data_IF_737842094472
#
_entry.id   IF_737842094472
#
_cell.length_a   1.000
_cell.length_b   1.000
_cell.length_c   1.000
_cell.angle_alpha   90.00
_cell.angle_beta   90.00
_cell.angle_gamma   90.00
#
_symmetry.space_group_name_H-M   'P 1'
#
loop_
_entity.id
_entity.type
_entity.pdbx_description
1 polymer ?
#
# COMPACT_ATOMS: atom_id res chain seq x y z
N UNK A 1 -12.11 -17.38 -5.20
CA UNK A 1 -11.73 -15.86 -5.81
C UNK A 1 -11.67 -14.90 -4.44
N UNK A 2 -10.62 -14.31 -4.82
CA UNK A 2 -10.38 -13.43 -3.78
C UNK A 2 -11.21 -12.03 -4.05
N UNK A 3 -12.20 -11.62 -2.98
CA UNK A 3 -13.02 -10.64 -2.35
C UNK A 3 -12.15 -9.32 -2.32
N UNK A 4 -12.21 -8.67 -2.79
CA UNK A 4 -11.79 -7.62 -2.54
C UNK A 4 -12.42 -5.76 -2.75
N UNK A 5 -12.23 -4.74 -1.63
CA UNK A 5 -12.90 -3.72 -1.21
C UNK A 5 -13.20 -2.40 -2.26
N UNK A 6 -12.29 -2.28 -3.07
CA UNK A 6 -11.67 -1.68 -4.38
C UNK A 6 -12.67 -1.49 -4.91
N UNK A 7 -13.04 -3.29 -5.14
CA UNK A 7 -14.71 -3.26 -6.42
C UNK A 7 -15.28 -2.25 -6.44
N UNK A 8 -15.79 -2.14 -5.12
CA UNK A 8 -17.07 -1.22 -4.40
C UNK A 8 -16.37 0.24 -4.58
N UNK A 9 -15.15 0.55 -4.94
CA UNK A 9 -14.59 1.85 -5.53
C UNK A 9 -14.67 1.87 -7.45
N UNK A 10 -14.98 1.17 -7.67
CA UNK A 10 -14.85 0.97 -9.28
C UNK A 10 -16.64 1.12 -9.21
N UNK A 11 -17.17 0.53 -8.76
CA UNK A 11 -18.92 0.53 -8.91
C UNK A 11 -19.12 1.87 -8.60
N UNK A 12 -18.46 2.64 -7.29
CA UNK A 12 -19.38 3.82 -7.16
C UNK A 12 -18.74 5.16 -8.13
N UNK A 13 -17.38 4.42 -8.67
CA UNK A 13 -16.55 5.10 -9.55
C UNK A 13 -17.68 5.53 -10.90
N UNK A 14 -18.03 4.25 -11.84
CA UNK A 14 -19.03 4.06 -12.48
C UNK A 14 -20.26 4.80 -12.39
N UNK A 15 -20.59 4.74 -11.48
CA UNK A 15 -22.25 5.64 -11.21
C UNK A 15 -22.03 6.92 -10.86
N UNK A 16 -21.05 7.75 -10.48
CA UNK A 16 -20.10 8.94 -9.98
C UNK A 16 -19.79 10.10 -11.67
N UNK A 17 -19.13 8.81 -12.04
CA UNK A 17 -18.53 9.73 -13.67
C UNK A 17 -19.15 9.70 -14.61
N UNK A 18 -20.55 8.37 -14.40
CA UNK A 18 -21.00 8.68 -15.94
C UNK A 18 -20.35 8.84 -17.74
N UNK A 19 -19.06 8.33 -17.36
CA UNK A 19 -17.99 8.34 -18.47
C UNK A 19 -18.03 10.05 -19.14
N UNK A 20 -17.57 10.51 -18.33
CA UNK A 20 -17.02 11.77 -17.83
C UNK A 20 -15.54 11.36 -17.71
N UNK A 21 -15.55 10.95 -17.21
CA UNK A 21 -14.24 10.55 -16.55
C UNK A 21 -13.79 8.82 -17.31
N UNK A 22 -12.20 8.59 -16.91
CA UNK A 22 -11.42 6.92 -17.26
C UNK A 22 -11.11 6.94 -15.87
N UNK A 23 -11.13 5.71 -15.12
CA UNK A 23 -9.75 5.12 -14.39
C UNK A 23 -8.79 4.56 -14.59
N UNK A 24 -7.75 5.02 -13.77
CA UNK A 24 -6.02 4.31 -13.63
C UNK A 24 -6.46 3.54 -12.41
N UNK A 25 -5.96 2.22 -12.11
CA UNK A 25 -6.17 1.26 -11.37
C UNK A 25 -4.21 1.39 -11.08
N UNK A 26 -3.39 1.90 -10.16
CA UNK A 26 -2.18 1.73 -9.80
C UNK A 26 -1.53 1.49 -8.60
N UNK A 27 -0.95 0.70 -8.84
CA UNK A 27 -0.35 -0.24 -7.49
C UNK A 27 0.94 -0.93 -7.62
N UNK A 28 1.16 -1.59 -6.50
CA UNK A 28 2.79 -2.69 -7.05
C UNK A 28 2.42 -3.72 -7.72
N UNK A 29 3.68 -4.03 -8.45
CA UNK A 29 3.54 -4.95 -9.39
C UNK A 29 3.14 -6.74 -8.39
N UNK A 30 1.95 -7.14 -9.14
CA UNK A 30 1.70 -8.67 -8.79
C UNK A 30 0.25 -8.37 -7.46
N UNK A 31 -0.29 -6.95 -6.94
CA UNK A 31 -0.70 -6.80 -6.44
C UNK A 31 -2.34 -6.89 -6.92
N UNK A 32 -2.56 -7.38 -8.00
CA UNK A 32 -4.12 -7.92 -8.79
C UNK A 32 -4.66 -7.39 -9.26
N UNK A 33 -3.96 -5.91 -9.93
CA UNK A 33 -4.90 -4.95 -10.55
C UNK A 33 -5.65 -5.75 -12.04
N UNK A 34 -5.06 -6.44 -12.91
CA UNK A 34 -5.74 -6.91 -14.11
C UNK A 34 -6.48 -8.31 -13.70
N UNK A 35 -6.51 -8.46 -12.68
CA UNK A 35 -7.41 -9.44 -12.10
C UNK A 35 -9.19 -8.40 -11.61
N UNK A 36 -8.53 -7.59 -11.28
CA UNK A 36 -10.21 -6.73 -10.37
C UNK A 36 -10.68 -6.10 -11.79
N UNK A 37 -9.95 -5.64 -12.58
CA UNK A 37 -10.47 -5.36 -14.17
C UNK A 37 -11.29 -5.76 -14.53
N UNK A 38 -10.59 -7.13 -14.56
CA UNK A 38 -11.41 -8.09 -15.31
C UNK A 38 -12.54 -8.71 -14.73
N UNK A 39 -12.59 -8.59 -13.43
CA UNK A 39 -14.06 -9.19 -12.73
C UNK A 39 -14.72 -8.22 -12.80
N UNK A 40 -14.65 -6.87 -12.54
CA UNK A 40 -15.56 -5.49 -12.71
C UNK A 40 -15.91 -5.47 -14.25
N UNK A 41 -15.51 -5.82 -15.33
CA UNK A 41 -16.08 -5.60 -16.66
C UNK A 41 -16.86 -6.19 -17.00
N UNK A 42 -16.67 -7.97 -16.68
CA UNK A 42 -16.93 -9.12 -16.65
C UNK A 42 -18.82 -8.88 -16.26
N UNK A 43 -18.77 -8.61 -14.96
CA UNK A 43 -20.01 -8.19 -13.63
C UNK A 43 -20.60 -6.99 -14.32
N UNK A 44 -19.84 -5.85 -14.46
CA UNK A 44 -20.69 -4.13 -14.46
C UNK A 44 -20.86 -3.93 -16.16
N UNK A 45 -20.97 -4.64 -17.17
CA UNK A 45 -20.93 -3.92 -18.34
C UNK A 45 -21.46 -5.26 -19.51
N UNK A 46 -22.22 -5.27 -20.14
CA UNK A 46 -22.66 -5.95 -21.17
C UNK A 46 -21.94 -6.88 -21.99
N UNK A 47 -20.77 -6.09 -22.27
CA UNK A 47 -19.26 -6.50 -23.26
C UNK A 47 -18.49 -5.41 -22.86
N UNK A 48 -17.21 -5.82 -22.68
CA UNK A 48 -16.03 -5.36 -22.68
C UNK A 48 -14.55 -5.99 -23.57
N UNK A 49 -13.61 -4.99 -23.71
CA UNK A 49 -12.00 -5.43 -24.36
C UNK A 49 -11.00 -5.54 -23.43
N UNK A 50 -10.56 -6.15 -23.69
CA UNK A 50 -9.51 -6.20 -22.33
C UNK A 50 -8.20 -6.48 -23.64
N UNK A 51 -7.39 -5.31 -22.94
CA UNK A 51 -6.27 -5.15 -24.17
C UNK A 51 -4.89 -5.14 -22.98
N UNK A 52 -4.03 -6.45 -23.57
CA UNK A 52 -2.69 -6.44 -22.51
C UNK A 52 -1.68 -5.66 -23.44
N UNK A 53 -1.33 -4.60 -22.73
CA UNK A 53 -0.33 -3.69 -23.95
C UNK A 53 1.25 -4.65 -23.69
N UNK A 54 1.47 -5.60 -22.50
CA UNK A 54 2.31 -6.34 -22.44
C UNK A 54 2.55 -7.63 -23.01
N UNK A 55 1.27 -7.92 -23.77
CA UNK A 55 1.15 -9.14 -24.79
C UNK A 55 0.02 -8.74 -25.90
N UNK A 56 -0.04 -7.66 -26.67
CA UNK A 56 -0.88 -7.71 -27.54
C UNK A 56 -0.07 -8.15 -29.12
N UNK A 57 -1.02 -8.08 -29.90
CA UNK A 57 -0.41 -8.27 -31.45
C UNK A 57 -0.25 -7.45 -32.10
N UNK A 58 0.98 -7.06 -33.05
CA UNK A 58 0.95 -5.72 -33.59
C UNK A 58 -0.16 -4.79 -33.98
N UNK A 59 -0.96 -5.77 -35.22
CA UNK A 59 -2.02 -5.20 -35.48
C UNK A 59 -2.95 -4.19 -34.50
N UNK A 60 -3.00 -4.95 -33.78
CA UNK A 60 -3.91 -3.91 -32.41
C UNK A 60 -3.42 -2.50 -32.06
N UNK A 61 -1.54 -2.54 -31.96
CA UNK A 61 -1.25 -1.20 -32.12
C UNK A 61 -1.27 -0.68 -33.32
N UNK A 62 -0.89 -1.19 -34.37
CA UNK A 62 -1.49 0.03 -35.23
C UNK A 62 -2.78 0.79 -35.32
N UNK A 63 -3.58 0.00 -35.11
CA UNK A 63 -4.84 0.31 -34.93
C UNK A 63 -5.17 2.00 -34.11
N UNK A 64 -4.60 1.83 -33.10
CA UNK A 64 -3.94 2.92 -32.05
C UNK A 64 -3.37 4.09 -32.51
N UNK A 65 -2.24 3.60 -33.26
CA UNK A 65 -1.37 4.65 -34.72
C UNK A 65 -2.04 5.14 -35.68
N UNK A 66 -2.51 4.07 -35.91
CA UNK A 66 -2.94 4.91 -37.74
C UNK A 66 -4.82 5.24 -37.77
N UNK A 67 -5.14 4.95 -36.60
CA UNK A 67 -6.87 4.57 -36.77
C UNK A 67 -7.16 5.95 -35.66
N UNK A 68 -6.92 6.13 -34.91
CA UNK A 68 -7.02 7.17 -33.90
C UNK A 68 -8.03 8.57 -34.09
N UNK A 69 -7.62 8.28 -35.13
CA UNK A 69 -8.72 10.03 -35.74
C UNK A 69 -9.87 9.76 -35.90
N UNK A 70 -9.91 8.95 -36.48
CA UNK A 70 -11.60 8.51 -37.36
C UNK A 70 -12.20 7.07 -36.07
N UNK A 71 -12.81 8.00 -34.90
CA UNK A 71 -12.81 6.80 -33.81
C UNK A 71 -14.24 5.98 -34.26
N UNK A 72 -14.80 5.95 -35.52
CA UNK A 72 -15.61 5.21 -36.10
C UNK A 72 -14.94 3.92 -36.17
N UNK A 73 -13.72 4.37 -37.12
CA UNK A 73 -13.62 3.28 -37.92
C UNK A 73 -12.33 2.29 -36.58
N UNK A 74 -11.87 3.21 -35.48
CA UNK A 74 -11.24 3.08 -34.72
C UNK A 74 -11.63 1.10 -33.90
N UNK A 75 -13.11 1.99 -33.20
CA UNK A 75 -14.12 0.50 -32.39
C UNK A 75 -14.87 0.26 -33.39
N UNK A 76 -14.17 -0.22 -34.45
CA UNK A 76 -14.92 -1.07 -35.66
C UNK A 76 -13.98 -2.18 -35.92
N UNK A 77 -13.14 -1.16 -36.05
CA UNK A 77 -11.69 -2.25 -35.79
C UNK A 77 -11.26 -3.27 -34.98
N UNK A 78 -11.31 -2.50 -33.85
CA UNK A 78 -11.11 -3.20 -32.38
C UNK A 78 -12.38 -3.88 -32.49
N UNK A 79 -13.55 -3.75 -32.41
CA UNK A 79 -14.79 -4.82 -32.51
C UNK A 79 -14.60 -5.69 -33.13
N UNK A 80 -14.77 -5.59 -34.08
CA UNK A 80 -13.73 -6.71 -35.07
C UNK A 80 -12.64 -7.92 -34.50
N UNK A 81 -11.36 -7.31 -34.56
CA UNK A 81 -10.52 -7.48 -33.80
C UNK A 81 -10.42 -9.05 -32.53
N UNK A 82 -11.08 -8.10 -31.63
CA UNK A 82 -11.41 -8.91 -30.60
C UNK A 82 -12.80 -9.81 -30.63
N UNK A 83 -13.80 -9.82 -31.54
CA UNK A 83 -15.45 -10.60 -31.88
C UNK A 83 -15.83 -10.36 -30.51
N UNK A 84 -15.89 -8.64 -30.46
CA UNK A 84 -16.98 -8.09 -29.63
C UNK A 84 -17.80 -7.06 -29.69
N UNK A 85 -18.90 -7.30 -29.72
CA UNK A 85 -19.61 -6.50 -29.99
C UNK A 85 -19.71 -5.03 -29.33
N UNK A 86 -19.51 -3.81 -29.44
CA UNK A 86 -19.56 -2.84 -28.41
C UNK A 86 -20.84 -2.05 -28.39
N UNK A 87 -21.55 -1.84 -26.64
CA UNK A 87 -22.59 -0.76 -26.72
C UNK A 87 -22.67 0.47 -25.77
N UNK A 88 -23.12 1.62 -26.95
CA UNK A 88 -22.74 2.67 -26.30
C UNK A 88 -23.47 2.81 -24.42
N UNK A 89 -22.46 3.44 -23.90
CA UNK A 89 -22.91 3.33 -22.41
C UNK A 89 -23.07 1.90 -21.91
N UNK A 90 -23.10 1.20 -22.74
CA UNK A 90 -23.11 0.01 -21.81
C UNK A 90 -21.40 -1.33 -21.65
N UNK A 91 -20.20 -0.27 -22.62
CA UNK A 91 -19.34 -1.39 -22.94
C UNK A 91 -18.03 -0.86 -21.86
N UNK A 92 -17.19 -1.55 -21.54
CA UNK A 92 -15.87 -1.15 -20.93
C UNK A 92 -14.85 -1.61 -21.98
N UNK A 93 -13.48 -0.84 -22.45
CA UNK A 93 -12.35 -0.40 -22.35
C UNK A 93 -10.96 -0.77 -21.53
N UNK A 94 -10.66 -1.99 -21.70
CA UNK A 94 -9.44 -2.28 -20.25
C UNK A 94 -8.67 -1.76 -20.76
N UNK A 95 -7.18 -0.80 -20.90
CA UNK A 95 -6.29 -0.68 -21.31
C UNK A 95 -5.01 -1.43 -20.11
N UNK A 96 -4.93 -2.43 -20.02
CA UNK A 96 -4.03 -3.17 -18.99
C UNK A 96 -2.25 -3.59 -19.49
N UNK A 97 -2.11 -2.42 -18.50
CA UNK A 97 -0.17 -3.14 -18.36
C UNK A 97 0.00 -1.67 -19.04
N UNK A 98 -0.90 -0.46 -19.05
CA UNK A 98 -0.38 0.45 -20.43
C UNK A 98 0.51 1.29 -20.18
N UNK A 99 1.30 1.56 -19.40
CA UNK A 99 2.83 1.81 -19.43
C UNK A 99 3.65 0.84 -20.41
N UNK A 100 3.54 -0.18 -21.13
CA UNK A 100 4.07 -0.48 -21.86
C UNK A 100 3.38 0.20 -23.07
N UNK A 101 2.72 0.75 -23.56
CA UNK A 101 2.54 1.45 -24.70
C UNK A 101 1.58 2.63 -24.61
N UNK A 102 2.46 4.01 -23.72
CA UNK A 102 2.00 5.18 -23.96
C UNK A 102 1.08 5.87 -24.59
N UNK A 103 1.34 5.34 -25.95
CA UNK A 103 0.18 6.35 -26.91
C UNK A 103 -1.04 5.75 -26.48
N UNK A 104 -1.31 4.43 -26.07
CA UNK A 104 -3.04 4.67 -25.26
C UNK A 104 -3.55 5.14 -24.67
N UNK A 105 -2.56 5.50 -23.69
CA UNK A 105 -3.08 6.45 -22.53
C UNK A 105 -2.85 8.09 -22.46
N UNK A 106 -2.67 8.73 -24.35
CA UNK A 106 -2.37 10.06 -24.78
C UNK A 106 -3.87 10.02 -25.28
N UNK A 107 -4.59 8.55 -25.74
CA UNK A 107 -5.41 8.69 -25.98
C UNK A 107 -7.05 8.81 -25.78
N UNK A 108 -7.13 8.40 -23.79
CA UNK A 108 -7.68 8.51 -23.43
C UNK A 108 -8.82 10.00 -23.10
N UNK A 109 -8.33 10.73 -23.32
CA UNK A 109 -8.64 12.13 -23.41
C UNK A 109 -9.69 11.96 -24.53
N UNK A 110 -9.88 11.76 -25.70
CA UNK A 110 -10.17 12.02 -26.74
C UNK A 110 -11.36 10.59 -27.05
N UNK A 111 -11.41 9.58 -26.27
CA UNK A 111 -11.76 8.53 -25.94
C UNK A 111 -12.99 9.00 -24.84
N UNK A 112 -12.81 9.56 -23.82
CA UNK A 112 -13.06 9.76 -22.72
C UNK A 112 -14.35 11.01 -23.63
N UNK A 113 -14.25 12.20 -24.34
CA UNK A 113 -14.59 13.32 -24.78
C UNK A 113 -15.77 12.46 -25.79
N UNK A 114 -15.48 11.79 -26.21
CA UNK A 114 -16.17 10.69 -27.33
C UNK A 114 -17.54 9.86 -27.02
N UNK A 115 -17.20 9.87 -25.57
CA UNK A 115 -18.13 9.31 -24.41
C UNK A 115 -19.04 7.95 -24.56
N UNK A 116 -18.55 7.17 -25.69
CA UNK A 116 -19.76 5.97 -26.68
C UNK A 116 -19.61 4.70 -25.17
N UNK A 117 -17.86 4.64 -24.81
CA UNK A 117 -17.80 3.67 -24.07
C UNK A 117 -17.11 4.49 -22.27
N UNK A 118 -17.04 3.32 -21.83
CA UNK A 118 -16.03 3.75 -20.45
C UNK A 118 -14.43 3.16 -20.72
N UNK A 119 -13.88 3.81 -19.40
CA UNK A 119 -12.45 3.17 -19.98
C UNK A 119 -11.62 2.98 -18.21
N UNK A 120 -11.16 1.72 -18.35
CA UNK A 120 -10.35 1.49 -17.34
C UNK A 120 -8.87 1.23 -17.75
N UNK A 121 -7.86 1.86 -17.09
CA UNK A 121 -6.68 1.24 -17.17
C UNK A 121 -6.05 0.75 -16.14
N UNK A 122 -5.07 -0.22 -16.36
CA UNK A 122 -4.20 -0.22 -14.92
C UNK A 122 -2.44 -0.53 -15.43
N UNK A 123 -1.85 -0.39 -14.51
CA UNK A 123 -0.49 0.48 -14.61
C UNK A 123 0.11 -0.22 -13.73
N UNK A 124 1.22 -0.66 -13.27
CA UNK A 124 2.63 -0.90 -12.29
C UNK A 124 3.34 0.67 -12.71
N UNK A 125 3.87 1.34 -11.61
CA UNK A 125 4.97 2.12 -11.92
C UNK A 125 4.85 3.70 -13.49
N UNK A 126 3.46 3.57 -13.06
CA UNK A 126 3.30 4.71 -13.74
C UNK A 126 3.42 6.05 -13.46
N UNK A 127 3.78 6.04 -12.20
CA UNK A 127 4.23 7.57 -11.60
C UNK A 127 5.46 7.91 -12.27
N UNK A 128 7.03 6.58 -12.41
CA UNK A 128 7.77 6.97 -12.85
C UNK A 128 7.98 8.45 -14.11
N UNK A 129 8.95 9.11 -13.68
CA UNK A 129 9.16 9.87 -14.65
C UNK A 129 9.75 9.31 -16.37
N UNK A 130 10.12 7.80 -16.25
CA UNK A 130 10.48 7.39 -17.41
C UNK A 130 9.15 7.24 -18.57
N UNK A 131 8.23 6.57 -17.79
CA UNK A 131 7.16 6.17 -18.22
C UNK A 131 6.22 7.47 -18.44
N UNK A 132 6.28 8.51 -18.14
CA UNK A 132 5.51 9.98 -18.49
C UNK A 132 6.31 11.01 -19.69
N UNK A 133 7.52 10.68 -19.80
CA UNK A 133 8.69 11.69 -19.78
C UNK A 133 8.06 11.96 -21.49
N UNK A 134 7.26 11.09 -22.39
CA UNK A 134 7.22 11.79 -23.76
C UNK A 134 5.46 11.54 -23.93
N UNK A 135 4.43 11.62 -23.08
CA UNK A 135 3.21 11.88 -23.37
C UNK A 135 2.48 12.71 -22.37
N UNK A 136 1.44 13.17 -22.66
CA UNK A 136 0.82 14.32 -22.32
C UNK A 136 -0.28 12.89 -21.37
N UNK A 137 -0.42 13.60 -19.90
CA UNK A 137 -1.06 12.81 -18.99
C UNK A 137 -2.70 13.82 -19.26
N UNK A 138 -3.31 12.65 -19.52
CA UNK A 138 -4.65 13.08 -19.35
C UNK A 138 -5.36 13.75 -18.67
N UNK A 139 -5.96 14.91 -18.41
CA UNK A 139 -6.87 15.62 -17.45
C UNK A 139 -8.17 14.88 -16.87
N UNK A 140 -8.71 13.76 -17.99
CA UNK A 140 -9.89 13.20 -17.85
C UNK A 140 -9.49 11.81 -16.99
N UNK A 141 -8.29 11.31 -16.54
CA UNK A 141 -8.38 9.88 -15.31
C UNK A 141 -8.49 10.49 -14.42
N UNK A 142 -9.24 9.45 -13.71
CA UNK A 142 -9.27 9.50 -11.95
C UNK A 142 -8.39 8.44 -11.94
N UNK A 143 -7.92 8.80 -10.43
CA UNK A 143 -6.54 7.98 -10.08
C UNK A 143 -7.29 6.74 -9.08
N UNK A 144 -6.87 5.51 -9.03
CA UNK A 144 -7.33 4.17 -7.68
C UNK A 144 -6.02 3.89 -7.64
N UNK A 145 -5.95 3.91 -6.18
CA UNK A 145 -4.93 3.26 -5.61
C UNK A 145 -4.95 1.49 -4.81
N UNK A 146 -4.07 0.89 -5.51
CA UNK A 146 -4.80 -0.69 -4.98
C UNK A 146 -3.03 -1.25 -4.12
N UNK A 147 -3.45 -1.31 -3.23
CA UNK A 147 -2.60 -2.13 -2.00
C UNK A 147 -2.93 -3.25 -1.90
N UNK A 148 -1.88 -4.04 -1.25
CA UNK A 148 -1.95 -5.76 -0.69
C UNK A 148 -3.41 -6.02 0.21
N UNK A 149 -3.79 -7.19 0.15
CA UNK A 149 -4.87 -7.27 1.06
C UNK A 149 -4.91 -6.87 2.13
N UNK A 150 -5.42 -5.87 2.61
CA UNK A 150 -5.73 -5.97 4.35
C UNK A 150 -6.11 -6.67 5.21
N UNK A 151 -6.21 -6.50 6.06
CA UNK A 151 -6.89 -8.19 7.06
C UNK A 151 -8.01 -7.85 7.03
N UNK A 152 -8.92 -7.51 6.85
CA UNK A 152 -10.46 -7.74 6.37
C UNK A 152 -10.72 -8.87 5.17
N UNK A 153 -9.93 -8.26 3.97
CA UNK A 153 -9.82 -9.11 3.37
C UNK A 153 -9.10 -10.32 3.05
N UNK A 154 -8.05 -10.37 3.97
CA UNK A 154 -7.31 -11.77 4.46
C UNK A 154 -8.50 -12.41 4.89
N UNK A 155 -9.43 -12.21 6.06
CA UNK A 155 -9.96 -13.09 6.45
C UNK A 155 -11.52 -12.92 5.66
N UNK A 156 -11.95 -12.55 4.83
CA UNK A 156 -12.80 -12.71 4.15
C UNK A 156 -12.25 -13.88 3.01
N UNK A 157 -10.73 -14.16 2.54
CA UNK A 157 -10.24 -15.36 2.17
C UNK A 157 -9.98 -16.87 2.84
N UNK A 158 -10.16 -16.19 4.15
CA UNK A 158 -10.65 -17.92 4.83
C UNK A 158 -11.86 -18.05 5.31
N UNK A 159 -13.09 -17.28 4.85
CA UNK A 159 -14.43 -17.20 4.87
C UNK A 159 -14.79 -16.89 6.11
N UNK A 160 -14.05 -16.07 7.06
CA UNK A 160 -14.56 -15.15 8.01
C UNK A 160 -14.75 -13.84 7.64
N UNK A 161 -16.08 -13.29 7.51
CA UNK A 161 -17.12 -12.45 6.83
C UNK A 161 -17.60 -11.58 8.89
N UNK A 162 -17.23 -12.12 9.69
CA UNK A 162 -18.29 -11.98 10.77
C UNK A 162 -17.31 -11.11 11.96
N UNK A 163 -15.75 -11.65 12.00
CA UNK A 163 -14.85 -10.78 12.96
C UNK A 163 -15.23 -9.59 12.71
N UNK A 164 -14.71 -8.80 11.42
CA UNK A 164 -14.34 -7.62 11.36
C UNK A 164 -15.50 -6.75 12.09
N UNK A 165 -16.94 -6.97 11.50
CA UNK A 165 -18.22 -6.04 12.05
C UNK A 165 -18.16 -6.27 13.46
N UNK A 166 -17.68 -7.02 14.31
CA UNK A 166 -17.63 -7.16 15.44
C UNK A 166 -16.71 -6.57 15.90
N UNK A 167 -15.61 -6.41 15.62
CA UNK A 167 -14.36 -5.60 16.06
C UNK A 167 -14.91 -4.34 15.64
N UNK A 168 -15.13 -4.25 14.72
CA UNK A 168 -15.66 -2.33 14.43
C UNK A 168 -17.16 -2.06 15.21
N UNK A 169 -17.61 -2.90 15.71
CA UNK A 169 -18.55 -2.47 16.75
C UNK A 169 -18.02 -1.81 17.81
N UNK A 170 -17.22 -3.28 18.32
CA UNK A 170 -16.28 -2.98 19.94
C UNK A 170 -15.37 -1.48 19.63
N UNK A 171 -15.09 -1.05 18.56
CA UNK A 171 -14.12 -0.18 18.25
C UNK A 171 -14.78 1.31 18.66
N UNK A 172 -15.99 1.43 17.49
CA UNK A 172 -17.09 2.07 17.85
C UNK A 172 -17.66 2.54 19.43
N UNK A 173 -18.35 1.64 20.10
CA UNK A 173 -18.34 1.29 21.47
C UNK A 173 -17.60 2.12 22.57
N UNK A 174 -15.76 2.15 21.93
CA UNK A 174 -14.48 1.78 22.65
C UNK A 174 -14.69 0.77 24.03
N UNK A 175 -15.43 -0.11 23.43
CA UNK A 175 -15.28 -1.57 24.23
C UNK A 175 -14.34 -2.70 24.53
N UNK A 176 -13.77 -3.64 25.17
CA UNK A 176 -13.15 -4.63 25.04
C UNK A 176 -13.53 -5.87 24.05
N UNK A 177 -13.10 -6.49 23.19
CA UNK A 177 -14.02 -7.68 22.55
C UNK A 177 -14.06 -8.91 23.59
N UNK A 178 -13.40 -8.75 24.95
CA UNK A 178 -13.25 -10.00 25.70
C UNK A 178 -11.85 -10.97 25.39
N UNK A 179 -11.11 -11.09 26.47
CA UNK A 179 -10.17 -12.08 26.41
C UNK A 179 -10.13 -13.36 24.82
N UNK A 180 -11.37 -14.28 25.03
CA UNK A 180 -11.50 -15.13 24.57
C UNK A 180 -11.36 -15.40 22.56
N UNK A 181 -12.24 -13.74 22.40
CA UNK A 181 -12.48 -13.17 21.43
C UNK A 181 -10.99 -12.43 20.99
N UNK A 182 -10.57 -11.87 21.62
CA UNK A 182 -8.91 -10.61 21.23
C UNK A 182 -8.31 -12.05 20.85
N UNK A 183 -8.07 -13.08 21.63
CA UNK A 183 -7.09 -13.98 21.53
C UNK A 183 -7.18 -14.47 20.08
N UNK A 184 -8.28 -15.06 19.60
CA UNK A 184 -9.15 -15.47 17.98
C UNK A 184 -8.17 -14.51 17.30
N UNK A 185 -8.97 -13.71 17.59
CA UNK A 185 -8.52 -12.27 16.30
C UNK A 185 -6.90 -12.20 16.60
N UNK A 186 -6.36 -12.01 17.19
CA UNK A 186 -4.93 -12.03 17.13
C UNK A 186 -4.41 -13.08 16.64
N UNK A 187 -4.65 -14.06 17.26
CA UNK A 187 -4.00 -15.72 16.13
C UNK A 187 -3.97 -15.23 14.80
N UNK A 188 -5.62 -14.61 14.37
CA UNK A 188 -5.65 -14.62 13.18
C UNK A 188 -4.74 -13.45 12.46
N UNK A 189 -4.18 -12.69 13.09
CA UNK A 189 -3.30 -11.43 12.80
C UNK A 189 -2.24 -11.44 12.72
N UNK A 190 -1.59 -12.49 13.56
CA UNK A 190 -0.82 -13.15 13.62
C UNK A 190 -0.26 -14.13 11.91
N UNK A 191 -1.25 -14.91 11.61
CA UNK A 191 -1.47 -15.42 10.46
C UNK A 191 -1.29 -14.38 9.19
N UNK A 192 -2.01 -13.42 9.11
CA UNK A 192 -1.61 -12.13 8.32
C UNK A 192 -0.46 -11.40 7.99
N UNK A 193 0.00 -11.34 9.48
CA UNK A 193 1.39 -10.62 10.12
C UNK A 193 2.48 -11.76 8.85
N UNK A 194 2.31 -13.06 9.11
CA UNK A 194 3.49 -13.99 8.54
C UNK A 194 2.99 -13.96 7.08
N UNK A 195 1.81 -13.94 6.35
CA UNK A 195 1.06 -14.46 4.88
C UNK A 195 1.73 -13.43 4.13
N UNK A 196 1.49 -12.27 4.65
CA UNK A 196 1.10 -10.62 4.29
C UNK A 196 -0.24 -10.87 3.36
N UNK A 197 -0.41 -9.76 2.51
CA UNK A 197 -1.48 -8.89 2.07
C UNK A 197 -1.57 -9.85 0.25
N UNK A 198 0.07 -9.82 -0.50
CA UNK A 198 0.12 -10.12 -1.93
C UNK A 198 -0.83 -11.25 -1.61
N UNK A 199 -2.05 -10.93 -3.35
CA UNK A 199 -2.53 -11.86 -3.63
C UNK A 199 -2.02 -13.30 -3.94
N UNK A 200 -0.79 -13.91 -4.40
CA UNK A 200 -0.05 -14.87 -4.83
C UNK A 200 0.41 -15.61 -3.30
N UNK A 201 0.68 -14.77 -2.62
CA UNK A 201 1.01 -15.49 -1.53
C UNK A 201 -0.04 -15.70 -0.19
N UNK A 202 -1.29 -15.01 -0.32
CA UNK A 202 -2.61 -15.81 0.01
C UNK A 202 -3.51 -16.86 -0.29
N UNK A 203 -2.93 -16.88 -1.90
CA UNK A 203 -3.85 -18.03 -2.42
C UNK A 203 -2.91 -19.43 -2.15
N UNK A 204 -1.47 -18.92 -2.31
CA UNK A 204 -0.40 -20.09 -2.03
C UNK A 204 -0.49 -20.33 -0.11
N UNK A 205 -1.00 -19.85 0.65
CA UNK A 205 -1.66 -19.95 2.29
C UNK A 205 -2.85 -21.07 1.96
N UNK A 206 -3.90 -20.28 1.12
CA UNK A 206 -5.13 -21.17 1.27
C UNK A 206 -5.17 -21.90 0.96
N UNK A 207 -4.17 -22.84 0.46
CA UNK A 207 -3.86 -24.72 -0.20
C UNK A 207 -3.19 -25.33 0.88
N UNK A 208 -3.97 -25.27 1.84
CA UNK A 208 -3.28 -26.58 2.58
C UNK A 208 -3.07 -26.15 3.95
N UNK A 209 -2.91 -24.40 4.26
CA UNK A 209 -2.17 -23.23 5.48
C UNK A 209 -0.82 -23.80 5.39
N UNK A 210 -0.43 -23.50 4.48
CA UNK A 210 1.12 -23.95 4.17
C UNK A 210 1.71 -22.58 3.94
N UNK A 211 2.16 -22.14 5.34
CA UNK A 211 3.49 -21.00 4.79
C UNK A 211 4.32 -21.02 4.36
N UNK A 212 5.20 -22.09 4.02
CA UNK A 212 6.38 -22.52 3.23
C UNK A 212 5.90 -22.20 1.86
N UNK A 213 4.76 -22.26 1.70
CA UNK A 213 4.52 -22.21 0.39
C UNK A 213 4.20 -20.37 -0.03
N UNK A 214 3.54 -19.97 1.14
CA UNK A 214 3.28 -18.37 0.92
C UNK A 214 4.42 -17.91 1.16
N UNK A 215 5.59 -18.27 1.95
CA UNK A 215 7.26 -17.37 1.91
C UNK A 215 7.94 -17.88 0.39
N UNK A 216 7.52 -18.97 -0.59
CA UNK A 216 8.03 -19.22 -1.65
C UNK A 216 7.06 -17.81 -2.55
N UNK A 217 6.40 -17.79 -2.79
CA UNK A 217 5.32 -17.08 -3.08
C UNK A 217 5.86 -15.59 -3.11
N UNK A 218 6.22 -15.14 -1.64
CA UNK A 218 6.64 -13.86 -1.36
C UNK A 218 8.05 -13.34 -1.76
N UNK A 219 9.27 -14.89 -2.02
CA UNK A 219 10.27 -14.78 -2.64
C UNK A 219 10.39 -14.32 -3.76
N UNK A 220 9.79 -14.94 -4.94
CA UNK A 220 9.11 -14.39 -5.91
C UNK A 220 8.93 -13.09 -6.66
N UNK A 221 8.02 -13.07 -5.19
CA UNK A 221 7.74 -11.55 -5.65
C UNK A 221 8.59 -10.29 -5.45
N UNK A 222 9.74 -10.53 -4.22
CA UNK A 222 10.81 -9.88 -3.97
C UNK A 222 11.88 -9.77 -5.00
N UNK A 223 11.77 -11.02 -5.74
CA UNK A 223 12.79 -11.14 -7.17
C UNK A 223 12.30 -10.22 -8.06
N UNK A 224 11.06 -10.46 -8.21
CA UNK A 224 10.43 -9.70 -9.44
C UNK A 224 10.66 -7.95 -8.65
N UNK A 225 10.34 -7.27 -7.90
CA UNK A 225 10.77 -6.24 -7.52
C UNK A 225 12.19 -5.69 -7.85
N UNK A 226 13.06 -6.74 -7.64
CA UNK A 226 14.43 -6.72 -7.96
C UNK A 226 14.61 -6.54 -9.60
N UNK A 227 14.19 -7.06 -10.34
CA UNK A 227 13.92 -7.06 -11.62
C UNK A 227 13.82 -5.98 -12.09
N UNK A 228 12.56 -5.32 -11.82
CA UNK A 228 12.08 -4.11 -12.22
C UNK A 228 12.76 -2.90 -11.96
N UNK A 229 13.64 -3.07 -11.06
CA UNK A 229 14.31 -2.23 -10.32
C UNK A 229 15.40 -2.17 -11.62
N UNK A 230 16.05 -3.14 -11.43
CA UNK A 230 16.91 -3.29 -13.00
C UNK A 230 16.68 -2.84 -14.09
N UNK A 231 15.25 -2.99 -15.16
CA UNK A 231 14.84 -2.90 -15.96
C UNK A 231 14.54 -1.00 -16.10
N UNK A 232 13.69 -0.17 -14.69
CA UNK A 232 12.99 0.74 -14.80
C UNK A 232 14.22 1.93 -13.97
N UNK A 233 15.19 1.58 -13.61
CA UNK A 233 16.20 2.63 -12.58
C UNK A 233 17.49 2.84 -13.40
N UNK A 234 17.61 2.30 -14.43
CA UNK A 234 19.00 2.54 -15.84
C UNK A 234 19.72 3.52 -15.09
N UNK A 235 20.99 3.57 -15.14
CA UNK A 235 22.32 3.81 -14.18
C UNK A 235 22.16 4.49 -12.83
N UNK A 236 21.35 3.91 -11.68
CA UNK A 236 20.99 4.14 -10.55
C UNK A 236 20.57 3.05 -9.50
N UNK A 237 20.78 1.45 -10.53
CA UNK A 237 20.07 0.60 -9.49
C UNK A 237 20.88 0.08 -8.43
N UNK A 238 21.84 0.11 -8.31
CA UNK A 238 22.78 -0.14 -7.18
C UNK A 238 22.44 0.44 -6.31
N UNK A 239 22.26 1.44 -5.98
CA UNK A 239 21.28 2.35 -5.25
C UNK A 239 20.18 2.18 -4.56
N UNK A 240 19.25 1.80 -5.94
CA UNK A 240 17.92 1.90 -5.40
C UNK A 240 17.92 0.25 -4.78
N UNK A 241 18.64 -0.83 -4.90
CA UNK A 241 19.15 -2.04 -4.41
C UNK A 241 19.51 -1.69 -3.22
N UNK A 242 20.71 -1.37 -2.97
CA UNK A 242 21.19 -0.63 -1.50
C UNK A 242 19.70 -0.18 -0.42
N UNK A 243 18.92 0.71 -1.36
CA UNK A 243 17.63 1.31 -0.25
C UNK A 243 17.00 0.47 0.20
N UNK A 244 16.15 -0.74 -1.16
CA UNK A 244 15.35 -1.70 -0.63
C UNK A 244 15.98 -3.02 -0.10
N UNK A 245 17.24 -3.32 -0.27
CA UNK A 245 17.70 -4.43 0.65
C UNK A 245 17.61 -3.90 2.06
N UNK A 246 18.05 -3.02 2.12
CA UNK A 246 18.68 -1.91 3.72
C UNK A 246 17.36 -1.87 4.48
N UNK A 247 16.00 -2.08 4.20
CA UNK A 247 15.11 -1.93 4.60
C UNK A 247 15.02 -2.74 6.48
N UNK A 248 15.36 -4.17 6.14
CA UNK A 248 14.82 -4.16 7.27
C UNK A 248 15.84 -4.19 8.47
N UNK A 249 17.29 -3.66 7.23
CA UNK A 249 18.39 -3.08 8.52
C UNK A 249 18.16 -1.96 9.15
N UNK A 250 17.12 -0.92 8.81
CA UNK A 250 16.93 0.18 9.50
C UNK A 250 15.80 0.65 10.19
N UNK A 251 14.58 -0.64 9.90
CA UNK A 251 13.20 -0.95 10.82
C UNK A 251 13.95 -1.59 12.06
N UNK A 252 15.22 -2.11 12.16
CA UNK A 252 15.22 -2.51 13.27
C UNK A 252 16.02 -2.38 14.11
N UNK A 253 16.82 -0.91 13.58
CA UNK A 253 17.24 0.25 14.61
C UNK A 253 16.15 0.36 15.54
N UNK A 254 16.45 0.95 16.66
CA UNK A 254 15.35 1.77 17.89
C UNK A 254 14.45 2.98 17.15
N UNK A 255 14.98 3.96 16.22
CA UNK A 255 14.70 5.07 15.61
C UNK A 255 13.77 4.95 14.31
N UNK A 256 13.97 3.78 13.32
CA UNK A 256 13.89 3.29 12.11
C UNK A 256 14.03 4.67 10.99
N UNK A 257 14.52 5.26 11.47
CA UNK A 257 14.42 6.39 10.29
C UNK A 257 15.86 6.02 9.41
N UNK A 258 15.88 6.03 8.44
CA UNK A 258 16.84 5.75 7.51
C UNK A 258 17.61 6.18 7.05
N UNK A 259 19.11 6.00 7.44
CA UNK A 259 19.87 6.40 7.51
C UNK A 259 21.04 6.39 6.66
N UNK A 260 21.15 7.59 5.64
CA UNK A 260 21.83 7.51 4.75
C UNK A 260 23.60 6.55 5.01
N UNK A 261 23.92 7.62 5.70
CA UNK A 261 25.43 6.80 6.15
C UNK A 261 25.84 5.17 6.66
N UNK A 262 24.66 4.64 6.98
CA UNK A 262 24.61 3.07 6.25
C UNK A 262 25.11 2.71 4.81
N UNK A 263 24.89 3.71 4.11
CA UNK A 263 24.92 3.12 2.48
C UNK A 263 26.33 3.53 2.10
N UNK A 264 26.96 3.94 2.92
CA UNK A 264 28.65 4.39 2.05
C UNK A 264 28.82 6.02 3.40
N UNK A 265 30.25 5.95 3.68
CA UNK A 265 30.65 7.20 4.04
C UNK A 265 30.50 8.49 3.66
N UNK A 266 30.27 8.36 2.11
CA UNK A 266 29.88 9.68 1.54
C UNK A 266 28.63 9.79 1.06
N UNK A 267 27.83 8.81 1.42
CA UNK A 267 26.55 9.02 1.22
C UNK A 267 25.47 10.14 1.38
N UNK A 268 25.03 10.89 0.49
CA UNK A 268 24.35 11.85 1.01
C UNK A 268 22.78 11.82 0.23
N UNK A 269 22.41 12.56 1.15
CA UNK A 269 20.41 12.66 0.47
C UNK A 269 19.97 12.75 -1.07
N UNK A 270 20.55 13.53 -1.68
CA UNK A 270 20.71 14.29 -2.98
C UNK A 270 21.58 12.67 -4.13
N UNK A 271 22.22 11.70 -3.15
CA UNK A 271 22.57 10.90 -4.72
C UNK A 271 22.08 9.56 -4.36
N UNK A 272 20.90 9.45 -3.36
CA UNK A 272 20.20 8.55 -2.94
C UNK A 272 18.90 8.97 -3.24
N UNK A 273 17.96 10.40 -3.39
CA UNK A 273 16.63 10.91 -3.32
C UNK A 273 15.64 9.78 -4.30
N UNK A 274 16.85 9.67 -5.56
CA UNK A 274 15.63 9.07 -6.93
C UNK A 274 15.55 7.60 -6.54
N UNK A 275 16.15 6.94 -5.77
CA UNK A 275 15.63 5.55 -5.17
C UNK A 275 14.86 5.67 -4.13
N UNK A 276 14.57 6.47 -3.26
CA UNK A 276 13.23 6.83 -2.66
C UNK A 276 12.22 7.39 -3.13
N UNK A 277 12.21 8.11 -4.22
CA UNK A 277 11.52 8.05 -5.38
C UNK A 277 10.77 6.61 -5.77
N UNK A 278 11.53 6.60 -6.40
CA UNK A 278 11.47 5.34 -7.59
C UNK A 278 10.46 4.09 -6.63
N UNK A 279 10.85 3.22 -5.06
CA UNK A 279 10.64 2.44 -4.39
C UNK A 279 9.23 3.15 -4.13
N UNK A 280 8.82 3.97 -3.58
CA UNK A 280 7.67 4.95 -2.99
C UNK A 280 6.41 4.94 -4.43
N UNK A 281 6.81 5.56 -5.51
CA UNK A 281 6.12 5.22 -6.92
C UNK A 281 5.79 4.28 -7.48
N UNK A 282 6.87 3.49 -7.09
CA UNK A 282 6.84 1.73 -7.26
C UNK A 282 6.02 1.02 -6.54
N UNK A 283 5.03 1.63 -5.79
CA UNK A 283 4.08 1.51 -4.22
C UNK A 283 4.81 -0.02 -3.48
N UNK A 284 6.21 0.01 -3.71
CA UNK A 284 6.70 -1.56 -2.94
C UNK A 284 7.26 -0.86 -1.80
N UNK A 285 7.09 0.53 -1.41
CA UNK A 285 7.43 0.44 0.08
C UNK A 285 6.26 1.92 0.22
N UNK A 286 6.24 2.25 1.54
CA UNK A 286 5.51 3.28 2.21
C UNK A 286 6.16 4.26 2.92
N UNK A 287 6.57 5.65 2.51
CA UNK A 287 7.80 6.39 2.70
C UNK A 287 6.98 7.27 3.91
N UNK A 288 7.41 7.20 5.25
CA UNK A 288 6.95 8.41 6.17
C UNK A 288 7.89 9.22 6.55
N UNK A 289 7.08 10.63 6.90
CA UNK A 289 8.27 11.71 6.61
C UNK A 289 8.24 12.51 8.06
N UNK A 290 9.09 13.09 8.75
CA UNK A 290 8.86 13.59 10.47
C UNK A 290 8.25 15.01 9.50
N UNK A 291 7.24 15.39 10.33
CA UNK A 291 6.64 16.66 10.47
C UNK A 291 7.08 17.73 11.96
N UNK A 292 7.81 18.22 11.09
CA UNK A 292 8.64 19.49 11.97
C UNK A 292 7.78 20.12 12.46
N UNK A 293 6.46 20.71 12.27
CA UNK A 293 5.37 21.60 12.95
C UNK A 293 4.15 20.79 13.07
N UNK A 294 3.82 20.16 14.04
CA UNK A 294 2.89 19.24 14.00
C UNK A 294 0.97 19.96 13.72
N UNK A 295 0.55 20.12 12.93
CA UNK A 295 -0.72 20.76 11.93
C UNK A 295 -1.47 19.82 11.27
N UNK A 296 -2.54 20.06 11.32
CA UNK A 296 -3.67 19.30 10.44
C UNK A 296 -3.06 19.37 9.08
N UNK A 297 -2.81 20.21 8.53
CA UNK A 297 -1.45 20.38 7.34
C UNK A 297 -0.24 19.74 7.62
N UNK A 298 -0.14 18.46 7.81
CA UNK A 298 1.32 17.83 8.19
C UNK A 298 2.37 17.80 6.97
N UNK A 299 1.67 17.80 5.94
CA UNK A 299 2.44 18.00 4.37
C UNK A 299 3.33 19.31 4.82
N UNK A 300 2.67 20.12 5.31
CA UNK A 300 2.74 21.71 5.46
C UNK A 300 4.57 21.56 6.17
N UNK A 301 4.61 20.74 7.03
CA UNK A 301 5.70 20.65 7.35
C UNK A 301 6.67 19.30 7.56
N UNK A 302 6.36 18.95 6.63
CA UNK A 302 6.98 17.65 6.32
C UNK A 302 8.87 17.74 5.52
N UNK A 303 9.28 17.25 6.71
CA UNK A 303 10.79 17.54 6.15
C UNK A 303 11.34 15.96 5.78
N UNK A 304 11.61 16.17 4.13
CA UNK A 304 11.49 14.94 3.04
C UNK A 304 13.06 14.47 3.26
N UNK A 305 14.00 14.74 4.48
CA UNK A 305 15.10 14.52 4.33
C UNK A 305 15.45 13.67 5.39
N UNK A 306 14.53 13.70 6.31
CA UNK A 306 14.38 12.74 7.43
C UNK A 306 12.87 11.76 6.90
N UNK A 307 13.18 10.73 7.13
CA UNK A 307 11.96 9.67 6.56
C UNK A 307 12.33 7.95 7.59
N UNK A 308 11.45 7.74 7.77
CA UNK A 308 11.39 6.27 7.70
C UNK A 308 10.42 5.05 6.43
N UNK A 309 11.24 4.10 5.80
CA UNK A 309 10.72 3.27 5.25
C UNK A 309 10.51 2.01 5.29
N UNK A 310 9.08 2.37 5.41
CA UNK A 310 7.92 0.85 5.59
C UNK A 310 7.98 0.12 4.30
N UNK A 311 7.94 -1.60 4.14
CA UNK A 311 7.31 -1.90 3.34
C UNK A 311 6.33 -1.73 2.99
N UNK A 312 5.35 -2.33 1.73
CA UNK A 312 4.11 -1.87 1.28
C UNK A 312 3.13 -3.12 1.95
N UNK A 313 4.42 -4.28 2.26
CA UNK A 313 3.32 -5.59 2.37
C UNK A 313 4.14 -6.23 3.71
N UNK A 314 3.61 -6.06 5.12
CA UNK A 314 4.58 -6.58 6.16
C UNK A 314 5.04 -8.20 6.14
N UNK A 315 4.32 -9.14 5.25
CA UNK A 315 4.66 -10.36 4.89
C UNK A 315 5.66 -10.48 4.01
N UNK A 316 5.94 -9.48 3.22
CA UNK A 316 7.36 -9.13 2.06
C UNK A 316 8.48 -8.68 3.37
N UNK A 317 8.16 -7.91 3.97
CA UNK A 317 8.97 -7.47 5.04
C UNK A 317 9.95 -8.74 5.80
N UNK A 318 8.70 -9.59 6.03
CA UNK A 318 9.32 -10.75 7.19
C UNK A 318 10.04 -11.36 6.16
N UNK A 319 9.66 -12.38 4.91
CA UNK A 319 10.50 -12.91 4.27
C UNK A 319 12.08 -12.19 3.81
N UNK A 320 11.97 -10.84 3.60
CA UNK A 320 12.59 -10.11 3.21
C UNK A 320 13.75 -10.23 4.10
N UNK A 321 13.94 -10.21 5.28
CA UNK A 321 14.37 -10.13 6.59
C UNK A 321 15.34 -11.33 6.72
N UNK A 322 14.90 -12.48 6.01
CA UNK A 322 15.29 -14.09 6.48
C UNK A 322 15.73 -14.20 4.98
N UNK A 323 15.60 -13.66 3.77
CA UNK A 323 15.86 -14.26 2.72
C UNK A 323 17.33 -15.02 2.25
N UNK A 324 18.11 -15.04 2.98
CA UNK A 324 19.84 -15.99 3.32
C UNK A 324 18.84 -17.55 3.82
N UNK A 325 18.04 -17.51 4.29
CA UNK A 325 17.70 -18.55 5.29
C UNK A 325 16.48 -19.62 4.47
N UNK A 326 16.36 -20.72 4.80
CA UNK A 326 15.63 -21.71 4.08
C UNK A 326 13.96 -21.18 5.58
N UNK A 327 12.96 -21.33 4.45
CA UNK A 327 11.49 -21.50 5.67
C UNK A 327 11.57 -22.09 7.29
N UNK A 328 12.61 -23.28 7.22
CA UNK A 328 12.57 -24.12 8.24
C UNK A 328 13.31 -23.68 9.75
N UNK A 329 14.21 -22.89 9.19
CA UNK A 329 15.34 -22.35 9.72
C UNK A 329 14.15 -20.87 10.43
N UNK A 330 13.62 -20.15 10.11
CA UNK A 330 12.92 -19.36 10.44
C UNK A 330 12.61 -18.86 12.40
N UNK A 331 13.46 -18.59 13.22
CA UNK A 331 12.97 -18.32 14.69
C UNK A 331 11.55 -17.51 14.63
N UNK A 332 11.80 -16.38 13.61
CA UNK A 332 11.19 -14.79 13.79
C UNK A 332 9.24 -16.03 13.63
N UNK A 333 9.44 -16.14 12.53
CA UNK A 333 7.92 -17.16 12.31
C UNK A 333 7.68 -18.07 13.12
N UNK A 334 8.48 -18.73 13.76
CA UNK A 334 7.80 -19.59 14.80
C UNK A 334 7.46 -18.70 16.06
N UNK A 335 8.60 -17.55 16.14
CA UNK A 335 8.06 -16.47 17.52
C UNK A 335 7.02 -15.57 17.29
N UNK A 336 6.85 -15.50 16.29
CA UNK A 336 5.53 -14.77 15.76
C UNK A 336 4.19 -15.70 16.09
N UNK A 337 4.39 -16.64 15.25
CA UNK A 337 3.39 -17.65 15.73
C UNK A 337 2.81 -18.51 17.18
N UNK A 338 3.97 -18.21 17.82
CA UNK A 338 3.91 -18.59 19.50
C UNK A 338 4.02 -17.55 20.37
N UNK A 339 3.58 -16.33 20.03
CA UNK A 339 4.05 -15.12 20.61
C UNK A 339 4.89 -15.26 21.75
N UNK A 340 6.03 -15.48 21.30
CA UNK A 340 7.31 -15.76 22.04
C UNK A 340 8.55 -14.59 22.05
N UNK A 341 8.35 -12.93 21.45
CA UNK A 341 9.30 -12.42 20.93
C UNK A 341 9.42 -11.39 21.93
N UNK A 342 10.50 -10.78 22.22
CA UNK A 342 11.42 -10.13 22.76
C UNK A 342 12.23 -8.82 21.47
N UNK A 343 12.17 -7.97 21.79
CA UNK A 343 12.79 -6.52 20.93
C UNK A 343 12.57 -6.41 19.41
N UNK A 344 12.29 -7.49 18.71
CA UNK A 344 12.35 -7.31 17.06
C UNK A 344 10.90 -7.46 16.33
N UNK A 345 10.15 -7.42 17.35
CA UNK A 345 8.42 -6.92 16.96
C UNK A 345 8.32 -5.52 16.56
N UNK A 346 9.12 -4.33 17.39
CA UNK A 346 8.69 -3.51 16.90
C UNK A 346 9.07 -3.07 15.57
N UNK A 347 9.46 -3.65 14.86
CA UNK A 347 9.96 -3.79 13.38
C UNK A 347 8.57 -3.66 12.77
N UNK A 348 7.88 -4.84 12.81
CA UNK A 348 6.73 -5.55 12.34
C UNK A 348 5.40 -5.05 12.46
N UNK A 349 5.26 -4.81 13.93
CA UNK A 349 3.93 -3.68 14.10
C UNK A 349 4.34 -2.86 13.94
N UNK A 350 5.06 -1.59 13.96
CA UNK A 350 5.48 -0.73 13.37
C UNK A 350 4.90 -0.52 11.08
N UNK A 351 5.51 -1.61 10.76
CA UNK A 351 5.17 -1.36 9.42
C UNK A 351 4.03 -2.42 9.47
N UNK A 352 3.07 -2.83 10.10
CA UNK A 352 1.87 -3.04 9.56
C UNK A 352 1.03 -1.81 10.30
N UNK A 353 1.47 -1.06 11.06
CA UNK A 353 0.43 -0.06 11.27
C UNK A 353 0.92 0.90 9.84
N UNK A 354 1.79 1.09 9.48
CA UNK A 354 2.01 2.37 8.32
C UNK A 354 1.76 1.50 7.42
N UNK A 355 1.20 0.17 7.12
CA UNK A 355 0.58 -0.52 5.98
C UNK A 355 -0.92 -0.24 6.20
N UNK A 356 -1.44 -0.75 7.62
CA UNK A 356 -2.86 -0.20 7.43
C UNK A 356 -3.40 1.25 7.31
N UNK A 357 -2.36 2.24 7.65
CA UNK A 357 -2.88 3.83 8.04
C UNK A 357 -2.96 4.09 6.58
N UNK A 358 -2.05 3.38 5.48
CA UNK A 358 -1.73 3.74 4.10
C UNK A 358 -2.95 3.20 2.82
N UNK A 359 -3.27 2.03 3.44
CA UNK A 359 -4.77 1.22 2.89
C UNK A 359 -6.08 1.62 3.10
N UNK A 360 -5.84 3.02 4.25
CA UNK A 360 -6.96 3.72 5.02
C UNK A 360 -7.01 5.41 4.03
N UNK A 361 -5.91 5.52 3.30
CA UNK A 361 -5.61 6.82 2.65
C UNK A 361 -4.70 7.58 3.19
N UNK A 362 -4.24 7.87 4.47
CA UNK A 362 -3.22 8.48 5.27
C UNK A 362 -2.18 8.70 4.35
N UNK A 363 -1.58 9.86 4.42
CA UNK A 363 -0.38 9.72 4.20
C UNK A 363 0.63 9.40 5.54
N UNK A 364 1.66 8.80 5.05
CA UNK A 364 1.92 8.56 6.51
C UNK A 364 3.20 9.71 7.07
N UNK A 365 3.01 10.49 8.50
CA UNK A 365 3.99 11.58 9.44
C UNK A 365 4.32 10.74 10.73
N UNK A 366 5.60 11.05 11.41
CA UNK A 366 6.16 11.06 12.03
C UNK A 366 6.42 12.15 12.99
N UNK A 367 6.97 12.19 14.07
CA UNK A 367 7.14 13.02 15.07
C UNK A 367 9.03 13.05 15.71
N UNK A 368 9.93 13.58 15.07
CA UNK A 368 10.99 13.11 16.14
C UNK A 368 11.71 14.46 16.01
N UNK A 369 12.02 14.92 17.33
CA UNK A 369 12.89 16.10 17.80
C UNK A 369 14.29 15.70 18.59
N UNK A 370 15.09 15.62 17.94
CA UNK A 370 16.46 15.34 18.33
C UNK A 370 17.31 16.61 19.43
N UNK A 371 17.25 17.36 20.45
CA UNK A 371 18.32 18.27 20.99
C UNK A 371 18.91 17.81 21.63
N UNK A 372 20.21 18.17 21.14
CA UNK A 372 21.70 17.92 21.49
C UNK A 372 21.85 18.82 22.89
N UNK A 373 21.52 19.47 23.43
CA UNK A 373 21.36 20.74 24.61
C UNK A 373 20.73 20.22 25.56
N UNK A 374 19.41 19.54 25.53
CA UNK A 374 18.16 20.15 26.37
C UNK A 374 17.66 18.57 25.65
N UNK A 375 18.40 17.04 26.39
CA UNK A 375 17.56 16.03 26.29
C UNK A 375 16.48 15.29 26.71
N UNK A 376 16.00 16.44 27.60
CA UNK A 376 14.24 16.26 27.80
C UNK A 376 13.35 16.96 26.72
N UNK A 377 13.86 17.77 25.79
CA UNK A 377 13.16 17.85 25.03
C UNK A 377 13.44 16.93 23.33
N UNK A 378 13.98 15.72 23.40
CA UNK A 378 13.83 14.59 22.86
C UNK A 378 12.81 13.69 23.04
N UNK A 379 11.63 13.91 21.84
CA UNK A 379 10.76 12.99 21.59
C UNK A 379 10.12 12.55 19.86
N UNK A 380 9.69 11.08 20.26
CA UNK A 380 9.58 10.42 18.89
C UNK A 380 8.20 10.33 19.44
N UNK A 381 7.42 10.39 18.08
CA UNK A 381 6.09 9.77 18.51
C UNK A 381 6.24 8.86 16.81
N UNK A 382 5.93 7.79 16.38
CA UNK A 382 5.66 6.52 15.48
C UNK A 382 4.85 7.44 14.12
N UNK A 383 3.28 7.67 14.86
CA UNK A 383 2.96 8.37 13.23
C UNK A 383 1.82 9.34 13.92
N UNK A 384 1.91 9.99 13.08
CA UNK A 384 0.45 11.43 13.02
C UNK A 384 -0.21 11.27 12.18
N UNK A 385 -1.92 11.10 12.68
CA UNK A 385 -2.59 11.30 11.38
C UNK A 385 -3.46 12.20 11.67
N UNK A 386 -4.77 13.11 10.16
CA UNK A 386 -5.31 14.01 10.72
C UNK A 386 -6.99 13.87 11.18
N UNK A 387 -7.39 14.02 12.57
CA UNK A 387 -8.43 13.67 12.38
C UNK A 387 -9.59 15.37 12.82
N UNK A 388 -10.52 15.06 11.44
CA UNK A 388 -10.64 16.71 11.33
C UNK A 388 -9.78 17.59 11.73
N UNK A 389 -10.17 18.87 13.12
CA UNK A 389 -9.76 19.68 13.29
C UNK A 389 -8.09 19.82 13.84
N UNK A 390 -7.93 18.49 14.50
CA UNK A 390 -6.96 18.36 15.53
C UNK A 390 -5.74 17.16 14.70
N UNK A 391 -4.95 16.52 15.54
CA UNK A 391 -4.03 15.49 15.20
C UNK A 391 -3.79 14.51 16.11
N UNK A 392 -4.18 13.38 15.69
CA UNK A 392 -3.99 11.90 16.99
C UNK A 392 -2.86 11.24 16.83
N UNK A 393 -1.80 11.63 17.30
CA UNK A 393 -0.61 11.30 17.72
C UNK A 393 -0.64 9.40 17.71
N UNK A 394 -0.03 8.76 16.99
CA UNK A 394 -0.08 7.11 17.58
C UNK A 394 1.30 6.63 17.83
N UNK A 395 1.26 5.38 18.70
CA UNK A 395 2.79 5.39 19.32
C UNK A 395 2.27 3.61 19.17
N UNK A 396 3.20 2.63 18.82
CA UNK A 396 3.31 1.91 18.47
C UNK A 396 4.08 0.73 19.30
N UNK A 397 3.47 -0.13 20.14
CA UNK A 397 3.92 -0.53 21.47
C UNK A 397 3.81 -2.49 21.04
N UNK A 398 4.92 -3.10 20.85
CA UNK A 398 5.01 -4.70 21.23
C UNK A 398 5.64 -5.04 22.64
N UNK A 399 5.77 -4.38 23.15
CA UNK A 399 5.93 -4.68 24.50
C UNK A 399 5.50 -4.44 25.92
N UNK A 400 6.01 -3.04 26.39
CA UNK A 400 5.69 -2.30 27.80
C UNK A 400 4.70 -1.24 26.86
N UNK A 401 3.61 -1.41 27.29
CA UNK A 401 2.64 0.15 26.77
C UNK A 401 2.36 0.82 27.47
N UNK A 402 2.95 0.61 29.17
CA UNK A 402 2.56 1.58 30.45
C UNK A 402 3.23 2.68 30.06
N UNK A 403 4.45 3.08 29.74
CA UNK A 403 5.58 3.80 29.47
C UNK A 403 5.68 4.29 28.30
N UNK A 404 4.93 5.90 28.49
CA UNK A 404 4.98 6.59 27.10
C UNK A 404 4.98 8.24 27.03
N UNK A 405 6.56 8.05 27.65
CA UNK A 405 7.02 9.24 27.82
C UNK A 405 7.05 10.43 26.77
N UNK A 406 7.24 9.54 25.86
CA UNK A 406 7.60 10.61 24.57
C UNK A 406 5.73 10.99 24.03
N UNK A 407 5.29 10.54 24.58
CA UNK A 407 3.72 10.89 23.99
C UNK A 407 3.12 11.82 25.00
N UNK A 408 4.09 11.68 26.12
CA UNK A 408 3.41 12.76 27.25
C UNK A 408 3.69 13.77 26.75
N UNK A 409 5.00 14.29 26.76
CA UNK A 409 5.55 15.21 26.31
C UNK A 409 5.33 15.76 25.17
N UNK A 410 4.69 14.90 24.04
CA UNK A 410 4.04 15.73 23.02
C UNK A 410 2.56 16.18 22.62
N UNK A 411 1.71 15.41 23.81
CA UNK A 411 0.78 15.95 24.34
C UNK A 411 0.87 17.02 24.97
N UNK A 412 1.51 17.31 25.78
CA UNK A 412 1.77 18.43 26.64
C UNK A 412 1.96 20.15 25.69
N UNK A 413 3.20 19.55 25.33
CA UNK A 413 3.71 20.40 24.09
C UNK A 413 2.78 21.17 22.88
N UNK A 414 2.17 20.04 22.30
CA UNK A 414 1.16 20.56 21.47
C UNK A 414 -0.15 20.67 22.09
N UNK A 415 -0.97 21.07 22.88
CA UNK A 415 -1.94 20.22 23.42
C UNK A 415 -3.09 20.99 22.57
N UNK A 416 -2.98 22.41 22.65
CA UNK A 416 -3.99 23.12 21.73
C UNK A 416 -4.39 22.32 20.28
N UNK A 417 -3.81 21.44 19.78
CA UNK A 417 -3.30 21.23 18.25
C UNK A 417 -4.06 19.08 18.08
N UNK A 418 -3.79 18.86 19.58
CA UNK A 418 -4.12 17.26 19.69
C UNK A 418 -5.79 17.11 20.43
N UNK A 419 -5.98 15.83 19.18
CA UNK A 419 -7.17 15.34 19.41
C UNK A 419 -7.24 14.13 20.15
N UNK A 420 -7.78 13.27 20.07
CA UNK A 420 -7.74 11.72 20.44
C UNK A 420 -5.90 10.92 20.35
N UNK A 421 -5.71 10.32 21.15
CA UNK A 421 -4.04 10.10 20.91
C UNK A 421 -4.41 8.40 21.13
N UNK A 422 -3.51 7.68 20.68
CA UNK A 422 -3.70 6.50 20.53
C UNK A 422 -2.18 5.82 20.90
N UNK A 423 -2.53 4.20 21.87
CA UNK A 423 -1.64 3.09 21.69
C UNK A 423 -1.99 2.15 20.98
N UNK A 424 -1.48 1.73 19.85
CA UNK A 424 -1.55 0.43 19.30
C UNK A 424 -0.38 -0.87 20.02
N UNK A 425 -1.22 -1.67 20.21
CA UNK A 425 -0.97 -2.62 21.10
C UNK A 425 -1.10 -3.87 21.13
N UNK A 426 -0.54 -5.24 21.63
CA UNK A 426 -1.12 -6.55 21.53
C UNK A 426 -2.36 -7.32 22.59
N UNK A 427 -2.36 -5.68 23.61
CA UNK A 427 -3.90 -6.41 24.57
C UNK A 427 -5.09 -5.94 23.70
N UNK A 428 -6.62 -6.40 24.34
CA UNK A 428 -7.61 -5.95 24.31
C UNK A 428 -7.63 -4.27 24.66
N UNK A 429 -9.19 -3.38 24.12
CA UNK A 429 -9.44 -2.05 23.91
C UNK A 429 -9.17 -1.73 25.78
N UNK A 430 -8.56 -0.78 25.96
CA UNK A 430 -8.44 0.20 26.91
C UNK A 430 -8.15 1.53 27.29
N UNK A 431 -8.70 2.06 28.12
CA UNK A 431 -8.61 3.78 28.46
C UNK A 431 -7.62 3.80 29.55
N UNK A 432 -6.63 4.56 28.92
CA UNK A 432 -5.72 4.78 30.52
C UNK A 432 -5.34 6.72 30.11
N UNK A 433 -5.18 7.34 31.12
CA UNK A 433 -4.19 8.65 31.08
C UNK A 433 -4.82 9.49 29.91
N UNK A 434 -6.37 9.15 29.69
CA UNK A 434 -6.76 9.97 28.43
C UNK A 434 -6.18 9.59 27.50
N UNK A 435 -5.66 8.32 27.07
CA UNK A 435 -5.40 7.70 25.91
C UNK A 435 -6.06 6.28 25.74
N UNK A 436 -6.37 6.19 24.58
CA UNK A 436 -6.94 5.25 24.14
C UNK A 436 -5.96 3.92 23.41
N UNK A 437 -6.27 3.37 24.18
CA UNK A 437 -4.93 1.74 23.74
C UNK A 437 -6.47 0.26 22.83
N UNK A 438 -5.89 0.48 21.99
CA UNK A 438 -6.38 -0.51 20.59
C UNK A 438 -5.76 -1.07 20.27
N UNK A 439 -6.12 -2.25 20.46
CA UNK A 439 -5.52 -3.79 20.00
C UNK A 439 -5.07 -3.15 18.56
N UNK A 440 -3.78 -3.90 18.40
CA UNK A 440 -3.17 -3.02 16.60
C UNK A 440 -4.29 -3.31 15.44
N UNK A 441 -4.57 -4.65 15.15
CA UNK A 441 -5.43 -4.83 14.49
C UNK A 441 -6.46 -3.84 14.09
N UNK A 442 -6.89 -3.15 15.21
CA UNK A 442 -8.04 -2.26 15.35
C UNK A 442 -7.73 -0.52 14.26
N UNK A 443 -6.31 -0.94 14.11
CA UNK A 443 -5.43 0.81 13.25
C UNK A 443 -5.74 0.39 12.17
N UNK A 444 -6.83 -0.61 11.55
CA UNK A 444 -7.37 -0.66 10.20
C UNK A 444 -9.06 0.57 10.29
N UNK A 445 -9.14 0.78 11.72
CA UNK A 445 -10.55 1.80 11.68
C UNK A 445 -9.83 3.13 11.90
N UNK A 446 -8.37 3.59 12.26
CA UNK A 446 -7.82 4.63 12.19
C UNK A 446 -8.19 5.50 11.19
#
# INVERSE_FOLDING_TARGET
>A
MLRRKIYNDLVAWKQRSGGTTALLIDGARRVGKSFIAKEFAANEYKSHIIIDFGNVPKDVLDIFENDSTDLDMFFAKLSVFFGTQLYNRESLIVFDEVQQFPRARQLIKYLVADGRYDYLETGSLIRLKKNVKDIIIPSEEEHLEMFPLDFEEFLWALGDEVTVPFIRQAFEARKPLGQAVHRKVMNSFRQYLLVGGMPQSVLAYLNGKDFAASDMAKRNILRLYRDDVAKFAEGYEDKVYAVFDGIPGQLSKKEKKYRLSSLGENARFRSYEDSFIWLNEAMVVNTCFNATDPNVGLALSADHATQKCYMADTGLLVTQTFMDKGYTDNELYKAILFDKLDVNEGMILENMVAQMLRCRGHKLYFYSRCDKEHRENHMEVDFLIAEGKKIAPIEVKSGSYRSHASLDKFRAKFSSKIGESYILYTKDVMRSDNILHLPIYMAMFL
#
